data_IF_454416910868
#
_entry.id   IF_454416910868
#
_cell.length_a   1.000
_cell.length_b   1.000
_cell.length_c   1.000
_cell.angle_alpha   90.00
_cell.angle_beta   90.00
_cell.angle_gamma   90.00
#
_symmetry.space_group_name_H-M   'P 1'
#
loop_
_entity.id
_entity.type
_entity.pdbx_description
1 polymer ?
#
# COMPACT_ATOMS: atom_id res chain seq x y z
N UNK A 1 -9.65 10.94 -22.06
CA UNK A 1 -10.04 9.96 -20.61
C UNK A 1 -9.53 11.31 -19.77
N UNK A 2 -10.55 11.24 -18.92
CA UNK A 2 -10.10 12.28 -17.77
C UNK A 2 -8.62 11.81 -17.09
N UNK A 3 -7.94 12.36 -16.65
CA UNK A 3 -6.49 12.25 -15.93
C UNK A 3 -6.85 11.90 -14.61
N UNK A 4 -8.00 10.82 -13.68
CA UNK A 4 -7.84 10.83 -12.53
C UNK A 4 -7.17 11.04 -11.57
N UNK A 5 -6.60 9.66 -11.50
CA UNK A 5 -5.17 9.38 -10.72
C UNK A 5 -3.84 10.58 -10.91
N UNK A 6 -3.84 11.40 -11.86
CA UNK A 6 -3.12 11.96 -12.28
C UNK A 6 -3.33 13.33 -11.56
N UNK A 7 -4.84 13.93 -11.62
CA UNK A 7 -4.97 14.74 -10.81
C UNK A 7 -5.26 14.96 -9.69
N UNK A 8 -5.52 13.94 -8.86
CA UNK A 8 -5.45 13.54 -7.69
C UNK A 8 -4.33 13.53 -6.71
N UNK A 9 -3.09 13.44 -7.89
CA UNK A 9 -1.79 12.96 -7.05
C UNK A 9 -1.33 14.16 -6.81
N UNK A 10 -1.25 15.29 -8.04
CA UNK A 10 -1.19 16.84 -8.34
C UNK A 10 -1.85 17.45 -6.87
N UNK A 11 -3.43 17.56 -6.48
CA UNK A 11 -3.75 18.14 -5.39
C UNK A 11 -3.07 16.86 -4.37
N UNK A 12 -2.48 15.99 -4.02
CA UNK A 12 -1.41 15.30 -2.98
C UNK A 12 -0.20 15.89 -2.98
N UNK A 13 0.21 16.47 -4.03
CA UNK A 13 1.97 16.69 -4.02
C UNK A 13 2.41 17.48 -2.75
N UNK A 14 2.14 18.25 -1.83
CA UNK A 14 2.41 18.37 -0.45
C UNK A 14 2.56 17.32 0.65
N UNK A 15 1.44 16.46 0.46
CA UNK A 15 2.06 15.32 1.05
C UNK A 15 2.20 14.35 1.18
N UNK A 16 2.54 14.21 -0.88
CA UNK A 16 3.48 13.35 -1.10
C UNK A 16 5.09 13.43 -0.91
N UNK A 17 5.17 15.07 -0.71
CA UNK A 17 6.27 14.97 -0.88
C UNK A 17 6.80 15.07 1.16
N UNK A 18 6.10 15.37 1.82
CA UNK A 18 6.42 14.96 3.03
C UNK A 18 6.86 13.74 3.50
N UNK A 19 5.59 12.58 3.02
CA UNK A 19 5.82 11.35 3.07
C UNK A 19 7.52 10.77 2.51
N UNK A 20 7.98 11.10 1.14
CA UNK A 20 8.58 10.62 0.10
C UNK A 20 9.70 11.41 1.19
N UNK A 21 10.24 12.38 1.94
CA UNK A 21 11.16 13.33 2.68
C UNK A 21 11.20 12.75 4.17
N UNK A 22 9.95 11.62 4.91
CA UNK A 22 10.37 11.54 5.80
C UNK A 22 11.39 11.11 6.74
N UNK A 23 11.19 11.83 8.49
CA UNK A 23 12.67 11.40 9.14
C UNK A 23 12.82 9.78 9.31
N UNK A 24 11.87 8.69 9.35
CA UNK A 24 12.21 6.97 9.11
C UNK A 24 12.71 6.84 8.13
N UNK A 25 13.04 7.44 7.23
CA UNK A 25 13.36 6.68 5.75
C UNK A 25 15.03 7.36 5.54
N UNK A 26 15.49 8.43 6.22
CA UNK A 26 16.76 9.35 5.62
C UNK A 26 18.07 7.94 6.17
N UNK A 27 18.16 7.61 7.40
CA UNK A 27 19.17 6.52 7.90
C UNK A 27 17.91 6.03 8.77
N UNK A 28 17.48 4.71 8.53
CA UNK A 28 16.21 4.20 8.96
C UNK A 28 16.86 3.00 10.12
N UNK A 29 17.01 2.93 11.50
CA UNK A 29 17.36 2.37 12.33
C UNK A 29 16.62 0.24 11.66
N UNK A 30 17.65 -0.37 12.88
CA UNK A 30 16.93 -1.90 12.65
C UNK A 30 15.73 -1.69 13.35
N UNK A 31 15.56 -0.80 14.39
CA UNK A 31 14.17 -0.84 15.43
C UNK A 31 12.92 -0.26 13.85
N UNK A 32 13.28 0.19 13.26
CA UNK A 32 12.28 1.33 12.30
C UNK A 32 11.82 -0.01 11.42
N UNK A 33 13.24 -0.60 11.19
CA UNK A 33 12.69 -1.82 10.06
C UNK A 33 12.08 -3.41 10.55
N UNK A 34 12.12 -3.35 11.59
CA UNK A 34 11.80 -4.34 13.24
C UNK A 34 9.85 -4.01 13.15
N UNK A 35 9.85 -2.72 13.37
CA UNK A 35 8.50 -2.08 13.08
C UNK A 35 7.68 -2.19 12.17
N UNK A 36 8.51 -2.14 11.08
CA UNK A 36 7.40 -2.18 9.14
C UNK A 36 7.24 -3.82 9.64
N UNK A 37 8.28 -4.66 10.11
CA UNK A 37 7.87 -5.91 9.49
C UNK A 37 6.96 -6.22 10.63
N UNK A 38 6.62 -5.67 11.83
CA UNK A 38 5.61 -6.28 12.68
C UNK A 38 4.28 -5.32 12.19
N UNK A 39 4.59 -4.79 11.78
CA UNK A 39 2.72 -3.91 11.50
C UNK A 39 2.59 -4.84 10.05
N UNK A 40 3.69 -5.20 9.17
CA UNK A 40 3.36 -5.72 7.86
C UNK A 40 2.19 -6.84 7.98
N UNK A 41 2.48 -7.89 9.01
CA UNK A 41 2.08 -8.77 9.84
C UNK A 41 1.01 -8.94 9.99
N UNK A 42 0.26 -7.75 10.08
CA UNK A 42 -0.84 -7.33 10.26
C UNK A 42 -1.43 -6.77 9.04
N UNK A 43 -1.01 -6.40 8.50
CA UNK A 43 -1.63 -5.70 7.52
C UNK A 43 -2.00 -6.54 6.25
N UNK A 44 -0.47 -7.32 5.40
CA UNK A 44 -0.42 -7.82 4.41
C UNK A 44 -1.74 -8.96 4.11
N UNK A 45 -1.67 -10.15 5.33
CA UNK A 45 -2.95 -10.68 5.10
C UNK A 45 -4.09 -10.41 5.30
N UNK A 46 -4.40 -9.39 5.53
CA UNK A 46 -6.00 -8.58 5.45
C UNK A 46 -5.99 -7.99 4.50
N UNK A 47 -5.04 -7.22 3.96
CA UNK A 47 -5.31 -6.54 2.12
C UNK A 47 -5.56 -7.54 1.55
N UNK A 48 -4.82 -8.46 1.75
CA UNK A 48 -4.87 -9.51 0.99
C UNK A 48 -6.58 -10.20 0.60
N UNK A 49 -6.97 -10.07 1.72
CA UNK A 49 -8.28 -10.69 2.57
C UNK A 49 -9.53 -9.85 1.48
N UNK A 50 -9.09 -8.41 2.28
CA UNK A 50 -10.28 -7.16 1.30
C UNK A 50 -9.85 -7.21 -0.31
N UNK A 51 -8.70 -7.54 -0.98
CA UNK A 51 -8.32 -7.72 -2.57
C UNK A 51 -9.20 -8.74 -2.89
N UNK A 52 -9.07 -9.86 -2.60
CA UNK A 52 -9.86 -11.08 -2.69
C UNK A 52 -11.31 -10.88 -2.67
N UNK A 53 -11.81 -10.06 -1.86
CA UNK A 53 -13.62 -9.89 -1.25
C UNK A 53 -13.57 -8.94 -2.69
N UNK A 54 -13.37 -8.22 -2.77
CA UNK A 54 -13.37 -7.21 -3.93
C UNK A 54 -13.14 -7.97 -5.49
N UNK A 55 -12.43 -8.94 -5.62
CA UNK A 55 -12.40 -9.54 -6.81
C UNK A 55 -13.64 -10.64 -7.31
N UNK A 56 -14.21 -11.11 -5.56
CA UNK A 56 -15.02 -12.09 -5.52
C UNK A 56 -16.59 -11.51 -6.44
N UNK A 57 -16.48 -10.07 -6.18
CA UNK A 57 -17.50 -9.43 -6.76
C UNK A 57 -17.85 -8.25 -8.08
N UNK A 58 -16.43 -8.30 -8.38
CA UNK A 58 -16.30 -7.81 -9.50
C UNK A 58 -17.24 -8.51 -10.45
N UNK A 59 -17.55 -7.61 -11.80
CA UNK A 59 -18.46 -8.11 -13.19
C UNK A 59 -17.52 -8.21 -14.32
N UNK A 60 -17.49 -6.98 -14.58
CA UNK A 60 -16.51 -6.48 -15.35
C UNK A 60 -14.99 -7.35 -15.88
N UNK A 61 -14.93 -7.50 -17.11
CA UNK A 61 -13.40 -8.80 -17.56
C UNK A 61 -12.67 -7.64 -17.29
N UNK A 62 -12.81 -6.11 -17.61
CA UNK A 62 -11.37 -5.54 -16.90
C UNK A 62 -10.98 -5.15 -15.50
N UNK A 63 -11.71 -5.15 -14.83
CA UNK A 63 -11.83 -5.30 -13.34
C UNK A 63 -11.45 -6.64 -12.59
N UNK A 64 -12.02 -7.83 -13.07
CA UNK A 64 -11.18 -9.23 -12.46
C UNK A 64 -10.38 -8.97 -12.92
N UNK A 65 -9.84 -8.65 -14.41
CA UNK A 65 -7.90 -8.87 -14.77
C UNK A 65 -7.24 -7.82 -13.57
N UNK A 66 -7.64 -6.61 -13.29
CA UNK A 66 -7.08 -5.42 -12.26
C UNK A 66 -6.74 -5.92 -11.01
N UNK A 67 -8.12 -6.23 -10.09
CA UNK A 67 -8.23 -6.84 -9.03
C UNK A 67 -7.15 -8.26 -9.12
N UNK A 68 -7.31 -8.92 -9.91
CA UNK A 68 -6.24 -10.34 -9.88
C UNK A 68 -4.85 -10.23 -9.60
N UNK A 69 -4.58 -9.03 -10.72
CA UNK A 69 -3.43 -8.67 -10.84
C UNK A 69 -2.53 -7.93 -9.43
N UNK A 70 -3.74 -7.48 -8.77
CA UNK A 70 -3.19 -7.10 -7.25
C UNK A 70 -3.65 -7.96 -6.14
N UNK A 71 -4.31 -9.02 -6.29
CA UNK A 71 -4.18 -9.98 -5.53
C UNK A 71 -3.27 -11.37 -5.51
N UNK A 72 -2.97 -11.12 -6.89
CA UNK A 72 -1.54 -12.13 -6.96
C UNK A 72 -0.46 -11.19 -6.26
N UNK A 73 -0.06 -9.43 -6.50
CA UNK A 73 0.87 -9.00 -6.16
C UNK A 73 0.96 -9.06 -4.09
N UNK A 74 -0.31 -9.10 -3.76
CA UNK A 74 -0.26 -9.04 -2.24
C UNK A 74 -0.18 -10.72 -1.80
N UNK A 75 -0.19 -11.80 -2.70
CA UNK A 75 -0.30 -12.95 -2.22
C UNK A 75 2.01 -13.65 -2.41
N UNK A 76 2.04 -12.26 -3.68
CA UNK A 76 3.81 -12.90 -3.29
C UNK A 76 4.18 -11.78 -2.19
N UNK A 77 3.81 -10.56 -2.12
CA UNK A 77 4.36 -9.82 -1.00
C UNK A 77 3.94 -10.85 0.45
N UNK A 78 3.00 -11.39 0.76
CA UNK A 78 2.70 -12.56 1.93
C UNK A 78 3.90 -13.18 1.97
N UNK A 79 4.40 -13.91 0.68
CA UNK A 79 5.38 -15.17 0.79
C UNK A 79 6.05 -14.20 1.19
N UNK A 80 6.80 -13.43 0.77
CA UNK A 80 8.55 -12.46 0.99
C UNK A 80 8.39 -11.76 2.15
N UNK A 81 7.40 -11.39 2.74
CA UNK A 81 6.65 -10.85 4.04
C UNK A 81 7.34 -12.59 5.44
N UNK A 82 6.54 -13.18 5.24
CA UNK A 82 7.19 -14.83 5.85
C UNK A 82 8.45 -14.96 5.93
N UNK A 83 9.14 -15.01 4.74
CA UNK A 83 11.00 -15.19 4.50
C UNK A 83 11.64 -13.97 5.44
N UNK A 84 10.75 -12.57 5.47
CA UNK A 84 11.63 -11.40 6.45
C UNK A 84 11.54 -11.72 7.74
N UNK A 85 10.11 -12.37 7.82
CA UNK A 85 10.03 -12.35 9.37
C UNK A 85 10.34 -13.44 9.77
N UNK A 86 10.66 -14.45 9.16
CA UNK A 86 11.81 -15.37 9.94
C UNK A 86 13.00 -15.47 10.04
N UNK A 87 13.53 -14.70 8.85
CA UNK A 87 15.04 -14.24 9.10
C UNK A 87 15.48 -12.92 10.57
N UNK A 88 14.08 -12.21 10.66
CA UNK A 88 14.01 -11.32 11.71
C UNK A 88 14.04 -11.98 12.92
N UNK A 89 13.92 -12.94 13.04
CA UNK A 89 12.88 -14.04 14.14
C UNK A 89 11.49 -13.10 14.90
N UNK A 90 10.90 -12.24 13.82
CA UNK A 90 9.09 -11.09 14.08
C UNK A 90 8.63 -12.30 13.94
N UNK A 91 7.57 -12.15 14.89
CA UNK A 91 5.84 -12.74 14.54
C UNK A 91 5.15 -11.58 15.21
N UNK A 92 3.72 -12.23 14.85
CA UNK A 92 2.69 -10.98 14.82
C UNK A 92 2.55 -11.45 16.42
N UNK A 93 2.60 -9.91 16.84
CA UNK A 93 1.72 -9.39 18.30
C UNK A 93 1.16 -8.54 18.71
N UNK A 94 0.24 -8.81 18.96
CA UNK A 94 -0.83 -7.78 18.84
C UNK A 94 -0.99 -6.37 19.68
N UNK A 95 0.10 -6.82 20.63
CA UNK A 95 0.66 -5.17 21.69
C UNK A 95 1.30 -4.36 21.68
N UNK A 96 2.28 -4.78 19.87
CA UNK A 96 3.31 -4.44 19.36
C UNK A 96 2.56 -3.40 18.32
N UNK A 97 1.45 -3.97 17.64
CA UNK A 97 1.02 -3.27 16.61
C UNK A 97 0.34 -1.25 16.93
N UNK A 98 0.88 -0.99 16.00
CA UNK A 98 0.43 0.52 16.24
C UNK A 98 -1.24 0.84 15.52
N UNK A 99 -1.70 0.96 15.73
CA UNK A 99 -3.23 1.45 15.77
C UNK A 99 -2.99 2.14 14.64
N UNK A 100 -2.06 3.46 14.03
CA UNK A 100 -1.89 4.54 13.00
C UNK A 100 -1.50 3.39 11.89
N UNK A 101 -0.26 2.79 12.27
CA UNK A 101 0.05 1.99 10.99
C UNK A 101 -0.96 1.08 10.08
N UNK A 102 -2.36 0.50 10.92
CA UNK A 102 -3.27 -0.35 10.52
C UNK A 102 -3.98 0.06 10.07
N UNK A 103 -4.44 1.62 10.46
CA UNK A 103 -5.55 2.07 9.83
C UNK A 103 -6.08 2.21 8.59
N UNK A 104 -4.99 1.91 7.49
CA UNK A 104 -4.59 1.80 6.14
C UNK A 104 -5.55 1.03 5.66
N UNK A 105 -5.20 -0.55 6.39
CA UNK A 105 -5.81 -1.90 6.58
C UNK A 105 -7.47 -1.94 6.73
N UNK A 106 -7.90 -1.15 7.66
CA UNK A 106 -9.43 -1.34 8.00
C UNK A 106 -10.32 -0.33 7.09
N UNK A 107 -9.49 0.37 6.56
CA UNK A 107 -10.03 1.55 5.55
C UNK A 107 -10.33 0.75 4.38
N UNK A 108 -9.17 0.17 3.89
CA UNK A 108 -9.25 -0.45 2.88
C UNK A 108 -10.51 -2.05 3.06
N UNK A 109 -10.01 -2.23 3.66
CA UNK A 109 -11.52 -3.53 4.35
C UNK A 109 -12.64 -2.95 4.57
N UNK A 110 -13.31 -1.38 4.50
CA UNK A 110 -14.34 -0.98 5.18
C UNK A 110 -14.78 -0.63 3.34
N UNK A 111 -13.89 -0.34 2.51
CA UNK A 111 -14.14 -0.33 0.63
C UNK A 111 -14.10 -1.35 0.36
N UNK A 112 -13.63 -2.41 0.99
CA UNK A 112 -14.14 -3.78 -0.32
C UNK A 112 -15.07 -4.24 0.48
N UNK A 113 -16.08 -4.02 1.41
CA UNK A 113 -17.60 -3.89 1.91
C UNK A 113 -18.52 -3.29 0.91
N UNK A 114 -18.14 -2.09 0.88
CA UNK A 114 -19.17 -0.95 0.78
C UNK A 114 -18.39 -0.14 0.33
N UNK A 115 -17.54 0.19 -1.19
CA UNK A 115 -17.01 0.51 -1.98
C UNK A 115 -17.13 0.49 -3.44
N UNK A 116 -17.07 1.06 -4.33
CA UNK A 116 -17.19 0.69 -6.05
C UNK A 116 -16.01 0.73 -5.90
N UNK A 117 -15.87 -0.65 -7.02
CA UNK A 117 -14.37 -1.10 -8.00
C UNK A 117 -13.53 0.39 -8.20
N UNK A 118 -14.27 1.19 -8.73
CA UNK A 118 -13.46 2.62 -8.82
C UNK A 118 -13.28 3.15 -7.78
N UNK A 119 -13.90 3.15 -6.66
CA UNK A 119 -13.44 3.73 -5.09
C UNK A 119 -11.93 2.72 -4.51
N UNK A 120 -11.59 1.28 -5.02
CA UNK A 120 -10.94 0.63 -4.88
C UNK A 120 -9.80 1.00 -5.37
N UNK A 121 -9.83 0.94 -6.61
CA UNK A 121 -8.52 1.46 -8.40
C UNK A 121 -8.09 2.80 -7.37
N UNK A 122 -9.04 3.74 -7.16
CA UNK A 122 -8.33 5.19 -6.47
C UNK A 122 -7.27 4.70 -5.53
N UNK A 123 -8.08 3.88 -4.24
CA UNK A 123 -7.01 4.11 -3.23
C UNK A 123 -6.12 3.13 -3.64
N UNK A 124 -5.70 2.37 -4.19
CA UNK A 124 -4.65 1.72 -4.48
C UNK A 124 -3.45 1.92 -5.20
N UNK A 125 -4.18 3.02 -6.46
CA UNK A 125 -3.05 3.53 -7.34
C UNK A 125 -2.46 4.83 -7.05
N UNK A 126 -3.25 5.40 -6.09
CA UNK A 126 -2.47 7.57 -6.02
C UNK A 126 -1.48 7.07 -5.33
N UNK A 127 -1.30 6.08 -3.92
CA UNK A 127 0.08 6.13 -3.46
C UNK A 127 1.20 5.44 -3.79
N UNK A 128 0.60 4.37 -4.49
CA UNK A 128 1.87 3.20 -5.35
C UNK A 128 2.90 3.74 -5.11
N UNK A 129 3.48 5.14 -6.24
CA UNK A 129 4.78 6.16 -6.49
C UNK A 129 5.58 6.23 -5.25
N UNK A 130 4.83 6.90 -4.61
CA UNK A 130 5.06 7.14 -3.04
C UNK A 130 5.60 5.90 -1.95
N UNK A 131 4.74 4.99 -2.03
CA UNK A 131 4.86 3.78 -1.19
C UNK A 131 6.01 3.35 -1.96
N UNK A 132 6.28 2.79 -3.01
CA UNK A 132 7.01 1.94 -3.68
C UNK A 132 8.71 2.53 -3.41
N UNK A 133 8.49 4.35 -3.48
CA UNK A 133 10.25 4.43 -3.47
C UNK A 133 9.96 4.27 -1.98
N UNK A 134 9.65 4.63 -0.98
CA UNK A 134 10.23 4.66 0.50
C UNK A 134 10.52 3.23 0.69
N UNK A 135 9.27 2.43 0.26
CA UNK A 135 9.73 0.66 0.82
C UNK A 135 10.75 0.42 0.05
N UNK A 136 11.50 1.23 -1.34
CA UNK A 136 12.71 0.97 -2.16
C UNK A 136 13.95 1.47 -0.82
N UNK A 137 13.20 2.63 -0.65
CA UNK A 137 14.90 3.19 0.47
C UNK A 137 15.15 2.27 1.37
N UNK A 138 13.85 1.63 2.07
CA UNK A 138 14.36 0.45 3.31
C UNK A 138 14.33 -0.61 3.32
N UNK A 139 14.56 -0.83 1.77
CA UNK A 139 15.27 -2.07 1.22
C UNK A 139 16.89 -1.56 1.30
N UNK A 140 16.90 -0.80 0.93
CA UNK A 140 18.31 -0.39 0.76
C UNK A 140 19.26 -0.36 1.81
N UNK A 141 18.17 -0.15 2.71
CA UNK A 141 19.05 -0.33 4.25
C UNK A 141 18.99 -1.55 4.98
N UNK A 142 18.10 -2.16 4.68
CA UNK A 142 17.75 -3.72 5.24
C UNK A 142 19.13 -4.30 4.34
N UNK A 143 19.75 -3.95 3.17
CA UNK A 143 20.99 -5.29 2.21
C UNK A 143 22.48 -4.52 3.30
N UNK A 144 22.24 -3.01 3.90
CA UNK A 144 23.55 -2.04 4.61
C UNK A 144 23.59 -3.37 5.86
N UNK A 145 22.62 -3.39 5.97
CA UNK A 145 22.02 -4.36 7.41
C UNK A 145 22.58 -5.55 7.23
N UNK A 146 22.92 -6.31 6.18
CA UNK A 146 23.05 -7.87 5.46
C UNK A 146 22.03 -8.60 5.95
N UNK A 147 20.68 -8.34 6.02
CA UNK A 147 19.44 -8.89 5.45
C UNK A 147 19.56 -9.34 4.21
N UNK A 148 19.45 -10.97 4.08
CA UNK A 148 19.09 -11.63 2.81
C UNK A 148 17.86 -11.47 2.13
N UNK A 149 16.39 -11.97 3.29
CA UNK A 149 15.48 -11.75 2.60
C UNK A 149 14.53 -10.24 2.07
N UNK A 150 14.99 -9.91 1.17
CA UNK A 150 14.78 -8.25 0.92
C UNK A 150 13.96 -8.41 -0.59
N UNK A 151 13.51 -9.73 -1.21
CA UNK A 151 11.93 -9.11 -1.79
C UNK A 151 11.02 -8.47 -1.92
N UNK A 152 10.63 -8.53 -1.01
CA UNK A 152 9.34 -7.40 -0.42
C UNK A 152 9.53 -6.56 -0.42
N UNK A 153 11.00 -5.51 -0.50
CA UNK A 153 10.87 -4.24 -1.19
C UNK A 153 11.31 -4.00 -2.47
N UNK A 154 11.35 -4.72 -3.11
CA UNK A 154 11.65 -5.26 -4.69
C UNK A 154 10.12 -5.07 -5.14
N UNK A 155 9.14 -5.37 -4.88
CA UNK A 155 7.68 -6.09 -4.85
C UNK A 155 6.58 -5.19 -5.28
N UNK A 156 7.49 -3.81 -4.93
CA UNK A 156 6.71 -2.60 -4.60
C UNK A 156 7.66 -1.59 -5.83
N UNK A 157 8.28 -2.15 -6.49
CA UNK A 157 9.34 -1.32 -7.26
C UNK A 157 8.40 -0.87 -8.78
N UNK A 158 7.98 -0.06 -9.34
CA UNK A 158 7.06 0.17 -10.44
C UNK A 158 7.88 -0.49 -12.03
N UNK A 159 7.66 -0.73 -13.57
CA UNK A 159 6.76 0.32 -13.34
C UNK A 159 5.12 -0.05 -13.31
N UNK A 160 4.07 1.24 -12.80
CA UNK A 160 2.84 1.07 -12.33
C UNK A 160 1.88 1.09 -13.73
N UNK A 161 2.71 1.77 -14.54
CA UNK A 161 1.63 1.93 -15.72
C UNK A 161 0.81 1.36 -16.28
N UNK A 162 0.59 -0.12 -16.41
CA UNK A 162 -0.23 -0.84 -16.25
C UNK A 162 -1.39 -0.92 -15.86
N UNK A 163 -0.84 -0.79 -14.69
CA UNK A 163 -2.06 -0.52 -13.39
C UNK A 163 -3.19 0.22 -13.61
N UNK A 164 -1.91 1.15 -13.50
CA UNK A 164 -2.72 2.99 -13.65
C UNK A 164 -3.61 2.89 -15.09
N UNK A 165 -3.43 2.46 -16.17
CA UNK A 165 -4.03 2.81 -17.10
C UNK A 165 -5.38 1.83 -16.74
N UNK A 166 -5.42 0.45 -16.37
CA UNK A 166 -6.77 0.03 -15.87
C UNK A 166 -7.79 0.37 -14.75
N UNK A 167 -6.96 1.23 -13.55
CA UNK A 167 -7.67 1.96 -12.33
C UNK A 167 -7.69 3.08 -13.03
N UNK A 168 -7.76 3.61 -14.29
CA UNK A 168 -8.27 5.13 -14.96
C UNK A 168 -9.20 4.57 -15.45
N UNK A 169 -9.24 3.39 -16.00
CA UNK A 169 -10.64 2.96 -17.02
C UNK A 169 -11.56 2.27 -16.25
N UNK A 170 -11.66 2.09 -14.73
CA UNK A 170 -12.17 1.45 -14.14
C UNK A 170 -12.88 2.83 -13.00
N UNK A 171 -11.90 3.69 -12.70
CA UNK A 171 -12.08 4.65 -11.84
C UNK A 171 -13.55 5.81 -12.51
N UNK A 172 -12.68 5.82 -14.28
CA UNK A 172 -13.70 7.05 -15.28
C UNK A 172 -15.21 6.18 -14.91
N UNK A 173 -15.90 4.75 -14.63
CA UNK A 173 -16.89 4.29 -15.14
C UNK A 173 -17.97 4.61 -13.39
N UNK A 174 -16.67 4.96 -12.76
CA UNK A 174 -17.75 4.66 -11.02
C UNK A 174 -17.41 6.21 -10.98
N UNK A 175 -17.36 7.06 -11.33
CA UNK A 175 -16.37 8.38 -11.10
C UNK A 175 -17.64 9.56 -10.27
N UNK A 176 -16.64 9.88 -8.75
CA UNK A 176 -17.67 10.48 -7.92
C UNK A 176 -16.43 11.34 -7.69
N UNK A 177 -15.84 12.64 -8.15
CA UNK A 177 -15.16 13.34 -7.72
C UNK A 177 -15.18 13.47 -5.96
N UNK A 178 -15.76 13.92 -5.74
CA UNK A 178 -16.21 14.29 -4.05
C UNK A 178 -15.64 13.16 -3.23
N UNK A 179 -15.99 11.77 -3.63
CA UNK A 179 -15.84 10.75 -2.67
C UNK A 179 -14.04 10.19 -3.32
N UNK A 180 -14.11 10.47 -4.59
CA UNK A 180 -12.44 10.28 -4.78
C UNK A 180 -11.53 11.23 -3.94
N UNK A 181 -11.53 12.09 -3.87
CA UNK A 181 -10.85 13.13 -3.33
C UNK A 181 -10.80 13.09 -1.42
N UNK A 182 -11.98 12.31 -1.39
CA UNK A 182 -12.07 12.52 -0.14
C UNK A 182 -10.78 10.65 0.17
N UNK A 183 -11.30 9.76 -0.49
CA UNK A 183 -10.27 8.24 -0.27
C UNK A 183 -9.06 8.36 -0.71
N UNK A 184 -8.44 9.59 -1.58
CA UNK A 184 -7.12 9.71 -2.08
C UNK A 184 -6.45 10.48 -0.95
N UNK A 185 -7.17 11.49 -0.89
CA UNK A 185 -6.55 11.94 0.95
C UNK A 185 -6.48 11.17 2.32
N UNK A 186 -7.42 10.73 2.46
CA UNK A 186 -7.19 9.42 3.71
C UNK A 186 -7.04 8.12 3.20
N UNK A 187 -6.11 7.98 2.27
CA UNK A 187 -4.99 6.53 1.93
C UNK A 187 -3.67 7.35 2.26
N UNK A 188 -3.91 8.45 1.54
CA UNK A 188 -2.65 9.25 1.54
C UNK A 188 -1.67 9.67 3.31
N UNK A 189 -2.63 10.04 3.75
CA UNK A 189 -2.32 10.56 5.27
C UNK A 189 -2.49 9.16 5.92
N UNK A 190 -3.09 7.75 5.22
CA UNK A 190 -2.99 6.70 6.48
C UNK A 190 -1.17 6.66 6.09
N UNK A 191 -0.81 6.57 4.58
CA UNK A 191 0.34 6.76 4.71
C UNK A 191 1.54 7.02 5.51
N UNK A 192 1.50 8.15 5.33
CA UNK A 192 1.89 9.22 6.44
C UNK A 192 1.86 8.89 7.53
N UNK A 193 0.40 8.28 8.81
CA UNK A 193 0.33 8.09 9.84
C UNK A 193 1.24 6.50 10.11
N UNK A 194 1.17 5.45 9.25
CA UNK A 194 2.11 4.23 9.11
C UNK A 194 3.74 4.85 9.13
N UNK A 195 3.97 5.92 8.11
CA UNK A 195 5.10 6.43 8.07
C UNK A 195 5.72 7.03 9.69
N UNK A 196 5.10 7.63 10.25
CA UNK A 196 5.30 8.37 11.57
C UNK A 196 5.14 7.20 12.73
N UNK A 197 4.07 6.34 12.68
CA UNK A 197 3.95 5.37 13.60
C UNK A 197 5.84 4.35 14.04
N UNK A 198 6.69 4.28 12.53
CA UNK A 198 7.90 3.56 12.63
C UNK A 198 8.52 4.03 13.54
N UNK A 199 8.47 5.26 14.05
CA UNK A 199 9.68 6.16 15.17
C UNK A 199 8.81 6.11 16.41
N UNK A 200 7.68 6.20 16.66
CA UNK A 200 7.22 6.54 18.13
C UNK A 200 7.17 5.19 18.69
#
# INVERSE_FOLDING_TARGET
MADIIGNLREELKDLNQKILTHPSLQKPSREVLNRFVENQLYIIPHDLKALSHVLSRTIALDEVEFFKMLVDGDYEALKALHDLAYELNIKLDYSRLSLKAVSYTHFLSWLALNGSPGDVAVALTVNLPVWGENVKKLGEHARILNIKSTKIFDLFSGPFGILEEKAEKISERYLDWGRYRFIAKTIQQYELDFWDSLIE
#
